data_IF_055629175214
#
_entry.id   IF_055629175214
#
_cell.length_a   1.000
_cell.length_b   1.000
_cell.length_c   1.000
_cell.angle_alpha   90.00
_cell.angle_beta   90.00
_cell.angle_gamma   90.00
#
_symmetry.space_group_name_H-M   'P 1'
#
loop_
_entity.id
_entity.type
_entity.pdbx_description
1 polymer ?
#
# COMPACT_ATOMS: atom_id res chain seq x y z
N UNK A 1 -13.57 7.70 -18.22
CA UNK A 1 -13.91 7.83 -16.92
C UNK A 1 -12.66 7.43 -16.18
N UNK A 2 -11.82 8.12 -15.17
CA UNK A 2 -11.10 7.54 -14.10
C UNK A 2 -12.20 7.81 -12.61
N UNK A 3 -12.30 6.42 -12.58
CA UNK A 3 -13.44 5.83 -11.31
C UNK A 3 -11.87 6.16 -9.96
N UNK A 4 -11.03 6.19 -10.26
CA UNK A 4 -9.45 6.27 -8.87
C UNK A 4 -9.23 7.94 -9.02
N UNK A 5 -9.47 8.33 -7.89
CA UNK A 5 -9.53 9.77 -7.69
C UNK A 5 -7.72 10.46 -7.62
N UNK A 6 -6.62 9.78 -7.18
CA UNK A 6 -5.46 9.47 -7.21
C UNK A 6 -4.53 10.06 -8.86
N UNK A 7 -5.28 8.75 -9.54
CA UNK A 7 -4.63 9.07 -11.19
C UNK A 7 -5.44 10.20 -11.81
N UNK A 8 -6.24 10.15 -11.57
CA UNK A 8 -7.01 11.95 -12.35
C UNK A 8 -6.60 12.98 -11.54
N UNK A 9 -5.63 13.02 -10.37
CA UNK A 9 -5.49 14.05 -9.58
C UNK A 9 -4.39 14.37 -10.42
N UNK A 10 -3.13 13.13 -10.62
CA UNK A 10 -2.12 13.59 -11.37
C UNK A 10 -2.18 13.91 -12.90
N UNK A 11 -2.77 13.04 -13.73
CA UNK A 11 -3.10 13.94 -14.74
C UNK A 11 -3.41 15.17 -14.96
N UNK A 12 -4.49 15.79 -13.75
CA UNK A 12 -4.55 17.50 -13.51
C UNK A 12 -3.89 18.21 -13.21
N UNK A 13 -2.38 17.52 -12.66
CA UNK A 13 -1.33 18.33 -12.30
C UNK A 13 -1.72 18.63 -10.88
N UNK A 14 -2.96 18.24 -10.05
CA UNK A 14 -2.99 18.92 -8.65
C UNK A 14 -2.37 18.08 -7.49
N UNK A 15 -1.11 17.24 -7.67
CA UNK A 15 -0.53 17.40 -6.91
C UNK A 15 1.32 17.76 -7.46
N UNK A 16 0.96 18.82 -8.58
CA UNK A 16 2.53 19.11 -9.00
C UNK A 16 3.13 19.81 -7.81
N UNK A 17 2.62 20.62 -7.13
CA UNK A 17 3.43 21.37 -6.24
C UNK A 17 4.01 20.85 -4.92
N UNK A 18 3.69 19.39 -4.74
CA UNK A 18 4.78 18.59 -3.96
C UNK A 18 6.12 18.41 -4.51
N UNK A 19 6.69 18.12 -3.82
CA UNK A 19 8.14 17.90 -5.00
C UNK A 19 8.09 16.70 -4.68
N UNK A 20 8.10 16.06 -3.47
CA UNK A 20 8.40 14.52 -3.26
C UNK A 20 7.62 13.63 -4.54
N UNK A 21 6.52 13.95 -4.61
CA UNK A 21 5.65 13.21 -5.67
C UNK A 21 5.53 13.42 -7.21
N UNK A 22 5.88 14.74 -7.07
CA UNK A 22 7.31 15.05 -8.52
C UNK A 22 8.19 14.44 -8.95
N UNK A 23 8.99 14.56 -7.74
CA UNK A 23 9.99 13.36 -7.80
C UNK A 23 9.45 11.72 -8.28
N UNK A 24 8.47 11.42 -7.65
CA UNK A 24 8.34 10.38 -7.74
C UNK A 24 7.76 9.58 -9.32
N UNK A 25 6.69 10.83 -9.85
CA UNK A 25 6.27 10.67 -11.28
C UNK A 25 7.17 10.88 -12.42
N UNK A 26 8.73 11.41 -12.08
CA UNK A 26 9.85 11.22 -12.76
C UNK A 26 10.51 10.11 -12.86
N UNK A 27 10.50 9.03 -11.63
CA UNK A 27 11.18 7.82 -11.31
C UNK A 27 10.39 6.53 -11.96
N UNK A 28 11.65 5.83 -12.28
CA UNK A 28 10.69 4.40 -12.83
C UNK A 28 9.73 3.86 -10.97
N UNK A 29 9.84 4.43 -10.50
CA UNK A 29 8.76 4.27 -9.73
C UNK A 29 7.60 4.46 -9.64
N UNK A 30 7.44 5.82 -9.98
CA UNK A 30 6.11 6.51 -10.42
C UNK A 30 5.71 5.69 -11.81
N UNK A 31 5.94 4.87 -12.66
CA UNK A 31 5.70 3.78 -13.14
C UNK A 31 5.06 2.66 -12.57
N UNK A 32 5.84 2.50 -12.15
CA UNK A 32 5.11 0.45 -11.03
C UNK A 32 3.66 1.32 -10.38
N UNK A 33 3.83 2.36 -9.97
CA UNK A 33 2.77 3.01 -9.29
C UNK A 33 1.65 3.38 -10.14
N UNK A 34 1.82 3.62 -11.61
CA UNK A 34 0.86 3.76 -12.42
C UNK A 34 0.10 2.67 -12.48
N UNK A 35 1.12 1.88 -13.03
CA UNK A 35 0.83 0.18 -13.75
C UNK A 35 -0.05 -0.55 -12.53
N UNK A 36 0.20 -0.50 -11.04
CA UNK A 36 -0.74 -0.87 -10.15
C UNK A 36 -2.03 -0.20 -9.81
N UNK A 37 -1.77 0.92 -10.00
CA UNK A 37 -3.64 1.53 -10.38
C UNK A 37 -4.11 1.06 -11.86
N UNK A 38 -3.68 1.14 -12.69
CA UNK A 38 -3.93 0.59 -13.93
C UNK A 38 -4.79 -0.98 -14.00
N UNK A 39 -4.08 -1.83 -13.15
CA UNK A 39 -4.21 -3.46 -12.76
C UNK A 39 -5.04 -3.84 -11.27
N UNK A 40 -5.67 -2.69 -11.03
CA UNK A 40 -5.95 -2.70 -9.57
C UNK A 40 -7.26 -3.09 -9.82
N UNK A 41 -8.22 -4.43 -8.77
CA UNK A 41 -9.24 -4.83 -9.18
C UNK A 41 -10.22 -4.32 -7.79
N UNK A 42 -10.72 -3.27 -8.40
CA UNK A 42 -11.67 -2.23 -7.79
C UNK A 42 -12.69 -2.80 -6.71
N UNK A 43 -13.30 -4.05 -8.31
CA UNK A 43 -14.32 -4.68 -7.40
C UNK A 43 -14.31 -6.07 -6.17
N UNK A 44 -12.98 -5.86 -5.98
CA UNK A 44 -12.47 -6.74 -4.49
C UNK A 44 -11.90 -6.01 -3.51
N UNK A 45 -12.23 -4.80 -3.63
CA UNK A 45 -11.85 -3.50 -2.60
C UNK A 45 -12.73 -4.08 -1.23
N UNK A 46 -12.58 -3.70 -0.46
CA UNK A 46 -13.71 -3.57 1.03
C UNK A 46 -14.22 -2.01 0.80
N UNK A 47 -15.95 -2.23 0.83
CA UNK A 47 -16.73 -1.07 0.95
C UNK A 47 -16.95 -0.30 1.64
N UNK A 48 -15.80 0.78 2.09
CA UNK A 48 -15.68 1.54 2.90
C UNK A 48 -15.56 2.60 2.63
N UNK A 49 -15.69 3.93 3.43
CA UNK A 49 -15.51 5.58 3.06
C UNK A 49 -14.34 5.48 4.01
N UNK A 50 -13.79 4.43 5.44
CA UNK A 50 -12.85 4.72 6.12
C UNK A 50 -11.20 3.58 5.66
N UNK A 51 -11.75 2.84 5.05
CA UNK A 51 -10.64 1.21 4.40
C UNK A 51 -10.87 0.67 3.14
N UNK A 52 -11.88 1.38 2.44
CA UNK A 52 -12.34 1.38 0.89
C UNK A 52 -11.37 1.96 -0.17
N UNK A 53 -11.41 2.45 -1.22
CA UNK A 53 -11.02 2.66 -2.04
C UNK A 53 -9.83 3.68 -2.22
N UNK A 54 -10.22 4.88 -1.49
CA UNK A 54 -9.40 6.08 -1.02
C UNK A 54 -8.13 5.94 -0.36
N UNK A 55 -8.42 4.74 0.41
CA UNK A 55 -7.25 4.30 1.02
C UNK A 55 -6.43 3.84 0.95
N UNK A 56 -7.12 3.04 -0.22
CA UNK A 56 -6.22 1.86 -0.86
C UNK A 56 -5.64 2.77 -1.63
N UNK A 57 -5.85 4.10 -2.43
CA UNK A 57 -5.15 4.75 -3.69
C UNK A 57 -3.82 5.73 -2.50
N UNK A 58 -4.59 6.05 -1.80
CA UNK A 58 -3.58 6.83 -0.64
C UNK A 58 -2.34 6.32 -0.60
N UNK A 59 -2.87 4.59 0.11
CA UNK A 59 -2.15 3.51 0.49
C UNK A 59 -0.37 3.06 -1.00
N UNK A 60 -1.14 2.91 -1.79
CA UNK A 60 0.01 2.92 -2.91
C UNK A 60 0.54 3.76 -3.44
N UNK A 61 0.35 5.43 -3.44
CA UNK A 61 1.04 5.96 -3.56
C UNK A 61 1.67 6.26 -2.40
N UNK A 62 1.80 6.40 -1.19
CA UNK A 62 2.54 6.37 -0.07
C UNK A 62 3.67 5.12 0.10
N UNK A 63 3.29 3.65 -0.23
CA UNK A 63 4.21 2.97 -0.84
C UNK A 63 5.35 3.09 -1.68
N UNK A 64 4.71 3.70 -2.98
CA UNK A 64 5.87 4.21 -4.36
C UNK A 64 6.93 4.95 -3.49
N UNK A 65 6.26 5.96 -2.64
CA UNK A 65 7.35 7.16 -2.34
C UNK A 65 8.06 6.32 -1.13
N UNK A 66 7.31 5.40 -0.27
CA UNK A 66 8.59 4.57 0.45
C UNK A 66 9.45 3.56 -0.11
N UNK A 67 8.96 3.12 -0.99
CA UNK A 67 10.54 2.32 -2.15
C UNK A 67 10.60 3.15 -2.93
N UNK A 68 10.64 4.39 -3.06
CA UNK A 68 11.63 5.22 -3.62
C UNK A 68 12.79 5.86 -2.58
N UNK A 69 12.25 6.15 -1.99
CA UNK A 69 13.68 6.44 -0.23
C UNK A 69 13.89 5.26 -0.20
N UNK A 70 13.54 4.45 0.06
CA UNK A 70 14.60 3.50 0.19
C UNK A 70 15.37 2.29 -0.79
N UNK A 71 14.89 3.21 -2.07
CA UNK A 71 16.20 2.53 -2.61
C UNK A 71 15.40 0.93 -3.08
N UNK A 72 14.18 0.50 -3.17
CA UNK A 72 13.30 -0.99 -3.47
C UNK A 72 13.81 -1.12 -4.94
N UNK A 73 14.84 -2.66 -5.33
CA UNK A 73 14.47 -3.11 -6.78
C UNK A 73 12.82 -2.70 -7.28
N UNK A 74 12.68 -2.85 -8.50
CA UNK A 74 11.48 -2.68 -9.53
C UNK A 74 10.60 -4.17 -8.93
N UNK A 75 11.52 -5.04 -8.57
CA UNK A 75 10.36 -6.00 -8.49
C UNK A 75 9.99 -5.85 -6.69
N UNK A 76 10.80 -5.81 -5.77
CA UNK A 76 10.46 -5.52 -4.70
C UNK A 76 9.66 -4.18 -4.69
N UNK A 77 9.09 -3.43 -5.55
CA UNK A 77 8.39 -2.32 -5.51
C UNK A 77 7.38 -3.04 -6.09
N UNK A 78 7.06 -3.32 -6.99
CA UNK A 78 5.64 -4.36 -7.36
C UNK A 78 5.18 -5.50 -6.55
N UNK A 79 6.00 -6.20 -5.99
CA UNK A 79 5.63 -6.90 -4.37
C UNK A 79 4.77 -5.69 -3.65
N UNK A 80 5.22 -4.70 -3.06
CA UNK A 80 5.18 -3.88 -1.89
C UNK A 80 3.48 -3.15 -2.56
N UNK A 81 3.61 -2.52 -3.74
CA UNK A 81 3.08 -2.15 -4.18
C UNK A 81 1.29 -3.21 -4.92
N UNK A 82 1.70 -4.21 -5.05
CA UNK A 82 0.78 -5.25 -4.87
C UNK A 82 -0.06 -5.41 -3.30
N UNK A 83 0.66 -5.45 -2.15
CA UNK A 83 0.51 -5.55 -0.51
C UNK A 83 -0.71 -4.72 -0.45
N UNK A 84 0.42 -3.30 -1.01
CA UNK A 84 -0.86 -2.06 -1.24
C UNK A 84 -1.97 -2.08 -1.49
N UNK A 85 -2.28 -2.87 -2.80
CA UNK A 85 -3.09 -2.76 -3.33
C UNK A 85 -4.32 -3.81 -2.71
N UNK A 86 -3.73 -4.85 -1.59
CA UNK A 86 -4.93 -5.89 -1.65
C UNK A 86 -4.88 -6.30 -0.03
N UNK A 87 -4.19 -5.36 1.22
CA UNK A 87 -3.90 -5.52 2.46
C UNK A 87 -5.33 -5.45 3.01
N UNK A 88 -6.36 -4.82 2.75
CA UNK A 88 -7.61 -4.67 3.23
C UNK A 88 -8.32 -5.32 2.88
N UNK A 89 -8.73 -6.38 1.58
CA UNK A 89 -9.93 -7.11 0.82
C UNK A 89 -10.51 -7.93 2.28
N UNK A 90 -9.86 -8.08 2.79
CA UNK A 90 -10.31 -9.67 4.23
C UNK A 90 -11.16 -8.46 5.10
N UNK A 91 -11.64 -7.76 5.23
CA UNK A 91 -11.65 -6.84 5.96
C UNK A 91 -13.39 -7.08 5.98
N UNK A 92 -13.91 -7.15 7.04
CA UNK A 92 -15.72 -7.17 7.41
C UNK A 92 -16.37 -6.01 7.55
N UNK A 93 -15.46 -5.31 8.35
CA UNK A 93 -16.22 -4.06 8.98
C UNK A 93 -15.12 -3.30 8.91
N UNK A 94 -15.70 -2.07 9.56
CA UNK A 94 -14.56 -0.64 10.19
C UNK A 94 -14.15 -1.29 11.43
N UNK A 95 -14.12 -1.74 12.34
CA UNK A 95 -13.66 -1.66 13.67
C UNK A 95 -12.05 -2.49 13.91
N UNK A 96 -11.29 -2.05 14.74
CA UNK A 96 -9.81 -2.95 15.08
C UNK A 96 -10.56 -4.57 14.65
N UNK A 97 -9.62 -4.85 13.78
CA UNK A 97 -9.68 -6.75 13.18
C UNK A 97 -8.54 -6.79 13.18
N UNK A 98 -7.83 -7.25 14.38
CA UNK A 98 -6.62 -8.31 13.86
C UNK A 98 -6.54 -9.25 12.72
N UNK A 99 -7.07 -9.72 12.57
CA UNK A 99 -7.34 -11.48 11.85
C UNK A 99 -7.36 -10.82 10.18
N UNK A 100 -7.85 -9.37 9.96
CA UNK A 100 -8.15 -9.03 8.65
C UNK A 100 -7.26 -9.27 7.45
N UNK A 101 -5.97 -9.10 7.92
CA UNK A 101 -4.22 -9.62 7.04
C UNK A 101 -4.65 -10.71 7.11
N UNK A 102 -5.01 -11.42 7.75
CA UNK A 102 -4.93 -13.19 7.77
C UNK A 102 -5.60 -13.76 6.72
N UNK A 103 -7.10 -13.37 6.62
CA UNK A 103 -8.20 -13.05 5.44
C UNK A 103 -7.60 -12.72 4.36
N UNK A 104 -7.40 -11.79 4.14
CA UNK A 104 -6.78 -10.86 2.91
C UNK A 104 -5.46 -11.84 2.01
N UNK A 105 -4.92 -12.48 3.16
CA UNK A 105 -3.75 -13.12 2.45
C UNK A 105 -4.29 -14.61 2.07
N UNK A 106 -4.90 -14.58 2.29
CA UNK A 106 -5.95 -16.22 1.89
C UNK A 106 -7.03 -15.53 0.43
N UNK A 107 -7.63 -14.35 0.39
CA UNK A 107 -8.39 -14.07 -0.41
C UNK A 107 -7.34 -13.56 -1.72
N UNK A 108 -6.11 -13.30 -1.67
CA UNK A 108 -5.13 -12.77 -2.59
C UNK A 108 -5.05 -14.28 -3.84
N UNK A 109 -4.68 -15.37 -3.07
CA UNK A 109 -5.00 -16.77 -3.72
C UNK A 109 -6.06 -17.09 -3.98
N UNK A 110 -7.18 -17.15 -2.95
CA UNK A 110 -8.32 -17.86 -3.24
C UNK A 110 -8.93 -17.01 -4.79
N UNK A 111 -8.96 -16.28 -5.05
CA UNK A 111 -9.18 -15.06 -6.08
C UNK A 111 -8.67 -14.66 -7.29
N UNK A 112 -7.23 -15.20 -7.09
CA UNK A 112 -6.34 -15.29 -8.35
C UNK A 112 -5.68 -14.14 -8.28
N UNK A 113 -5.54 -13.10 -7.60
CA UNK A 113 -5.15 -11.83 -8.14
C UNK A 113 -3.46 -12.13 -8.22
N UNK A 114 -2.72 -12.76 -7.94
CA UNK A 114 -1.21 -12.40 -8.01
C UNK A 114 -1.00 -13.41 -8.97
N UNK A 115 -1.81 -13.19 -9.95
CA UNK A 115 -1.47 -13.28 -11.48
C UNK A 115 -1.56 -12.17 -11.69
N UNK A 116 -1.89 -10.80 -11.99
CA UNK A 116 -1.98 -9.87 -12.41
C UNK A 116 0.11 -9.14 -11.93
N UNK A 117 0.43 -9.96 -11.55
CA UNK A 117 2.24 -9.24 -11.73
C UNK A 117 2.67 -10.66 -12.78
N UNK A 118 3.02 -10.26 -13.74
CA UNK A 118 3.69 -11.31 -15.06
C UNK A 118 5.21 -11.66 -14.09
N UNK A 119 4.92 -13.04 -14.32
CA UNK A 119 6.12 -14.22 -13.79
C UNK A 119 6.42 -14.11 -12.15
N UNK A 120 5.40 -13.80 -11.53
CA UNK A 120 5.39 -13.89 -9.96
C UNK A 120 5.63 -15.70 -9.71
N UNK A 121 6.45 -15.67 -8.85
CA UNK A 121 7.41 -17.13 -8.02
C UNK A 121 6.31 -17.54 -7.23
N UNK A 122 6.33 -18.93 -6.65
CA UNK A 122 5.89 -19.15 -5.42
C UNK A 122 5.91 -18.64 -3.94
N UNK A 123 7.96 -18.42 -4.38
CA UNK A 123 9.09 -17.80 -3.34
C UNK A 123 8.11 -16.13 -2.82
N UNK A 124 7.88 -15.26 -3.73
CA UNK A 124 6.94 -14.22 -3.80
C UNK A 124 6.06 -14.36 -3.54
N UNK A 125 5.00 -15.32 -3.68
CA UNK A 125 3.58 -15.27 -3.49
C UNK A 125 3.82 -15.80 -1.51
N UNK A 126 4.64 -16.59 -1.17
CA UNK A 126 5.21 -16.21 -0.23
C UNK A 126 5.36 -15.37 0.69
N UNK A 127 5.94 -14.25 0.05
CA UNK A 127 6.68 -12.91 1.02
C UNK A 127 5.36 -12.49 0.87
N UNK A 128 4.16 -12.04 -0.03
CA UNK A 128 3.12 -11.42 -0.33
C UNK A 128 2.45 -11.74 0.73
N UNK A 129 1.92 -12.91 1.07
CA UNK A 129 1.04 -13.45 1.93
C UNK A 129 1.69 -13.22 3.44
N UNK A 130 2.75 -13.13 3.49
CA UNK A 130 3.05 -13.07 5.13
C UNK A 130 3.32 -11.59 5.23
N UNK A 131 3.90 -10.51 4.69
CA UNK A 131 3.46 -9.23 4.57
C UNK A 131 2.00 -8.35 4.54
N UNK A 132 1.18 -8.78 3.75
CA UNK A 132 -0.27 -9.28 3.90
C UNK A 132 -1.01 -9.18 5.29
N UNK A 133 -0.60 -10.99 5.99
CA UNK A 133 -1.15 -11.06 7.07
C UNK A 133 -0.35 -10.48 8.43
N UNK A 134 0.85 -9.75 8.38
CA UNK A 134 1.23 -9.35 8.72
C UNK A 134 0.99 -7.77 9.48
N UNK A 135 0.25 -6.82 8.69
CA UNK A 135 0.14 -5.94 8.45
C UNK A 135 -0.91 -5.25 9.46
N UNK A 136 -1.91 -6.08 9.84
CA UNK A 136 -3.14 -5.64 11.12
C UNK A 136 -2.73 -6.26 12.05
N UNK A 137 -1.06 -7.14 12.82
CA UNK A 137 -0.93 -7.31 13.68
C UNK A 137 0.69 -6.66 14.73
N UNK A 138 0.81 -6.85 15.22
CA UNK A 138 2.00 -7.00 16.27
C UNK A 138 3.76 -6.96 15.53
N UNK A 139 5.08 -6.49 15.04
CA UNK A 139 5.60 -6.29 14.53
C UNK A 139 6.30 -7.96 15.02
N UNK A 140 6.23 -8.40 15.96
CA UNK A 140 6.88 -9.52 16.64
C UNK A 140 5.61 -10.79 15.92
N UNK A 141 4.96 -10.63 14.95
CA UNK A 141 4.39 -11.46 14.54
C UNK A 141 5.00 -11.68 13.15
N UNK A 142 5.76 -10.87 12.33
CA UNK A 142 6.45 -11.14 11.22
C UNK A 142 6.99 -12.72 10.78
N UNK A 143 8.00 -12.97 11.82
CA UNK A 143 8.85 -14.19 11.80
C UNK A 143 7.77 -15.65 12.02
N UNK A 144 7.02 -15.15 12.24
CA UNK A 144 5.66 -16.71 12.69
C UNK A 144 4.74 -16.90 11.53
N UNK A 145 4.62 -15.41 10.92
CA UNK A 145 3.94 -15.71 9.39
C UNK A 145 4.88 -16.03 8.07
N UNK A 146 6.11 -15.59 8.65
CA UNK A 146 7.03 -15.40 7.63
C UNK A 146 7.30 -17.74 7.56
N UNK A 147 6.92 -17.96 8.36
CA UNK A 147 7.56 -19.68 8.50
C UNK A 147 6.02 -20.06 8.24
N UNK A 148 4.95 -19.32 8.94
CA UNK A 148 3.92 -20.03 8.50
C UNK A 148 3.09 -20.10 6.58
N UNK A 149 3.81 -19.35 6.15
CA UNK A 149 3.52 -18.79 4.54
C UNK A 149 5.00 -19.52 3.95
N UNK A 150 5.74 -19.75 4.60
CA UNK A 150 6.53 -20.91 3.79
C UNK A 150 7.74 -19.68 2.95
N UNK A 151 8.03 -18.33 3.34
CA UNK A 151 9.33 -17.70 3.33
C UNK A 151 10.72 -18.32 3.51
N UNK A 152 11.41 -18.56 2.07
CA UNK A 152 12.66 -19.13 2.62
C UNK A 152 13.36 -18.67 3.57
N UNK A 153 14.17 -18.54 5.06
CA UNK A 153 15.10 -17.97 5.42
C UNK A 153 15.72 -16.80 4.88
N UNK A 154 16.48 -17.06 3.88
CA UNK A 154 17.19 -16.38 2.58
C UNK A 154 16.34 -14.69 2.33
N UNK A 155 15.32 -15.40 2.56
CA UNK A 155 14.14 -14.09 1.96
C UNK A 155 13.37 -13.13 3.17
N UNK A 156 14.00 -13.71 4.08
CA UNK A 156 13.29 -13.19 5.56
C UNK A 156 14.01 -11.91 5.55
N UNK A 157 14.43 -11.28 5.01
CA UNK A 157 14.96 -9.62 5.40
C UNK A 157 14.65 -8.95 3.70
N UNK A 158 14.16 -9.58 2.99
CA UNK A 158 13.75 -9.31 2.14
C UNK A 158 11.82 -8.79 2.32
N UNK A 159 11.23 -10.26 3.02
CA UNK A 159 9.90 -10.04 3.12
C UNK A 159 9.58 -9.16 4.01
N UNK A 160 10.43 -8.80 5.52
CA UNK A 160 10.67 -7.98 6.19
C UNK A 160 10.27 -6.14 5.41
N UNK A 161 11.24 -6.16 4.68
CA UNK A 161 11.39 -4.88 4.49
C UNK A 161 10.17 -4.14 3.02
N UNK A 162 9.78 -5.65 2.55
CA UNK A 162 8.19 -5.33 1.82
C UNK A 162 6.71 -5.14 2.98
N UNK A 163 7.01 -5.59 4.13
CA UNK A 163 5.99 -6.16 4.68
C UNK A 163 5.92 -4.39 5.72
N UNK A 164 7.03 -4.30 5.92
CA UNK A 164 7.56 -2.24 6.91
C UNK A 164 7.09 -1.28 5.82
N UNK A 165 7.28 -1.88 4.55
CA UNK A 165 7.15 -0.81 3.59
C UNK A 165 5.26 -0.45 3.43
N UNK A 166 4.48 -2.05 3.56
CA UNK A 166 3.00 -1.96 3.67
C UNK A 166 2.58 -1.27 4.83
N UNK A 167 3.19 -1.95 6.35
CA UNK A 167 2.69 -1.30 7.78
C UNK A 167 3.31 0.44 7.77
N UNK A 168 3.70 1.06 6.99
CA UNK A 168 4.64 2.68 6.88
C UNK A 168 3.19 3.54 6.31
N UNK A 169 3.09 2.61 5.11
CA UNK A 169 2.36 3.04 3.93
C UNK A 169 1.02 3.30 4.51
N UNK A 170 0.31 2.33 5.14
CA UNK A 170 -0.51 2.05 6.16
C UNK A 170 -1.02 3.11 6.99
N UNK A 171 0.16 3.09 7.69
CA UNK A 171 0.51 4.03 9.33
C UNK A 171 0.22 5.35 8.67
N UNK A 172 1.04 5.88 7.92
CA UNK A 172 0.92 6.87 6.95
C UNK A 172 -0.66 7.53 6.57
N UNK A 173 -1.50 6.70 6.20
CA UNK A 173 -2.76 7.64 5.76
C UNK A 173 -3.36 7.74 7.06
N UNK A 174 -3.20 6.83 8.23
CA UNK A 174 -3.55 7.12 9.69
C UNK A 174 -3.88 8.96 9.78
N UNK A 175 -3.41 9.85 8.97
CA UNK A 175 -3.87 11.16 9.25
C UNK A 175 -5.10 11.42 8.68
N UNK A 176 -5.91 10.53 7.79
CA UNK A 176 -7.26 10.67 8.01
C UNK A 176 -8.01 10.49 9.54
N UNK A 177 -7.20 9.52 10.24
CA UNK A 177 -8.08 9.56 11.28
C UNK A 177 -7.45 10.45 12.42
N UNK A 178 -6.92 11.45 12.41
CA UNK A 178 -5.91 12.47 13.30
C UNK A 178 -5.30 12.52 14.14
N UNK A 179 -4.57 10.67 13.75
CA UNK A 179 -3.71 9.74 15.03
C UNK A 179 -2.54 9.49 14.31
N UNK A 180 -2.03 10.07 13.59
CA UNK A 180 -0.42 9.57 13.03
C UNK A 180 0.32 10.03 14.21
N UNK A 181 1.44 9.28 14.33
CA UNK A 181 2.26 8.69 15.21
C UNK A 181 3.77 8.62 14.87
N UNK A 182 4.32 9.45 14.34
CA UNK A 182 5.28 9.15 13.33
C UNK A 182 6.79 8.10 14.11
N UNK A 183 6.74 7.95 15.66
CA UNK A 183 7.33 6.96 16.20
C UNK A 183 6.66 5.38 15.87
N UNK A 184 6.16 5.29 15.29
CA UNK A 184 5.72 3.64 14.80
C UNK A 184 6.01 3.77 13.25
N UNK A 185 6.56 4.47 12.59
CA UNK A 185 7.12 4.50 11.31
C UNK A 185 8.03 3.84 11.57
N UNK A 186 8.79 2.75 10.77
CA UNK A 186 9.71 1.94 10.50
C UNK A 186 11.28 2.57 9.54
N UNK A 187 10.27 3.15 8.56
CA UNK A 187 11.41 3.93 7.96
C UNK A 187 11.67 5.40 7.96
N UNK A 188 13.33 5.65 7.50
CA UNK A 188 13.32 6.95 8.30
C UNK A 188 12.55 8.17 6.93
N UNK A 189 12.74 7.38 5.79
CA UNK A 189 12.00 8.17 4.56
C UNK A 189 10.37 8.44 4.55
N UNK A 190 9.80 7.58 5.68
CA UNK A 190 8.47 7.33 6.04
C UNK A 190 8.43 9.06 7.20
N UNK A 191 9.23 8.96 8.03
CA UNK A 191 9.11 9.78 9.27
C UNK A 191 9.53 11.10 8.38
N UNK A 192 10.34 11.27 7.40
CA UNK A 192 10.25 12.65 6.51
C UNK A 192 9.18 12.92 5.93
N UNK A 193 8.15 12.39 5.86
CA UNK A 193 6.86 12.59 5.47
C UNK A 193 5.72 12.68 5.34
N UNK A 194 5.41 13.39 6.53
CA UNK A 194 4.32 13.39 7.25
C UNK A 194 3.32 14.49 6.53
N UNK A 195 4.28 15.43 6.40
CA UNK A 195 3.24 16.93 5.72
C UNK A 195 2.97 16.46 4.10
N UNK A 196 3.64 15.40 3.55
CA UNK A 196 3.37 14.88 2.03
C UNK A 196 1.59 14.14 2.34
N UNK A 197 1.61 13.46 3.68
CA UNK A 197 0.08 12.81 3.74
C UNK A 197 -0.71 13.74 3.89
N UNK A 198 -0.65 14.79 4.51
CA UNK A 198 -1.34 15.50 4.80
C UNK A 198 -2.04 16.16 3.63
N UNK A 199 -0.43 16.83 2.62
CA UNK A 199 -0.88 17.12 1.21
C UNK A 199 -1.87 16.81 0.41
N UNK A 200 -1.43 15.27 0.82
CA UNK A 200 -2.18 14.18 -0.28
C UNK A 200 -4.26 13.91 -0.06
N UNK A 201 -4.00 13.76 1.42
CA UNK A 201 -5.44 13.57 2.29
C UNK A 201 -6.19 14.51 1.89
N UNK A 202 -5.65 15.63 1.97
CA UNK A 202 -6.31 17.23 1.84
C UNK A 202 -6.75 17.49 0.47
N UNK A 203 -5.48 17.35 -0.59
CA UNK A 203 -5.79 17.65 -2.10
C UNK A 203 -6.88 16.22 -2.85
N UNK A 204 -6.87 15.06 -1.81
CA UNK A 204 -7.99 13.97 -2.23
C UNK A 204 -8.96 14.28 -1.89
N UNK A 205 -9.31 14.97 -0.48
CA UNK A 205 -10.25 15.48 -0.09
C UNK A 205 -11.35 16.61 -0.77
N UNK A 206 -10.29 17.24 -1.15
CA UNK A 206 -10.86 18.59 -2.18
C UNK A 206 -11.19 17.86 -3.60
N UNK A 207 -10.67 17.31 -4.27
CA UNK A 207 -10.93 16.59 -5.49
C UNK A 207 -12.28 16.05 -5.65
N UNK A 208 -12.36 15.25 -4.40
CA UNK A 208 -13.60 14.28 -4.06
C UNK A 208 -14.95 15.32 -4.26
N UNK A 209 -14.31 15.91 -3.11
CA UNK A 209 -15.83 17.25 -2.99
C UNK A 209 -16.33 18.02 -4.63
N UNK A 210 -15.27 18.43 -5.14
CA UNK A 210 -15.03 18.87 -6.26
C UNK A 210 -16.24 17.82 -7.39
N UNK A 211 -15.74 16.49 -7.34
CA UNK A 211 -16.12 15.46 -8.51
C UNK A 211 -17.82 15.42 -7.84
N UNK A 212 -18.37 16.10 -6.97
CA UNK A 212 -19.55 15.76 -5.99
C UNK A 212 -20.59 17.00 -6.66
N UNK A 213 -20.08 18.31 -6.55
CA UNK A 213 -20.78 19.37 -7.23
C UNK A 213 -21.24 19.15 -8.50
#
# INVERSE_FOLDING_TARGET
MYDLHIPAMLYRGLLAENKKINALMKSPYGTEMLLAFSTLKRNELYKSWLHGQGHIERVIMLGALIAMGEGFSMDDTRLALFCCCYHDIGRSNDRRDDDHGTVSAGMIISRDLVSIIPGITQDEIAIIQAAIATHSMHDSSLEDNQRKYGVKPEDYERCRRICWCLKDADNMDRVRLDDLDPKYLRHESSKNMVDTCWYLLNNYIAARRADLA
#
